data_IF_362581078321
#
_entry.id   IF_362581078321
#
_cell.length_a   1.000
_cell.length_b   1.000
_cell.length_c   1.000
_cell.angle_alpha   90.00
_cell.angle_beta   90.00
_cell.angle_gamma   90.00
#
_symmetry.space_group_name_H-M   'P 1'
#
loop_
_entity.id
_entity.type
_entity.pdbx_description
1 polymer ?
#
# COMPACT_ATOMS: atom_id res chain seq x y z
N UNK A 1 2.15 -20.18 -3.74
CA UNK A 1 2.63 -19.28 -4.05
C UNK A 1 4.48 -18.71 -3.86
N UNK A 2 4.57 -18.28 -4.59
CA UNK A 2 6.16 -17.82 -3.49
C UNK A 2 6.16 -17.03 -2.32
N UNK A 3 7.10 -17.75 -1.32
CA UNK A 3 6.99 -17.26 -0.15
C UNK A 3 8.30 -15.96 -0.31
N UNK A 4 7.51 -14.34 0.34
CA UNK A 4 8.32 -13.12 0.42
C UNK A 4 8.45 -12.77 1.37
N UNK A 5 10.15 -12.69 1.98
CA UNK A 5 10.18 -12.15 3.41
C UNK A 5 9.86 -10.69 3.49
N UNK A 6 8.99 -10.30 4.14
CA UNK A 6 8.39 -8.90 4.48
C UNK A 6 9.50 -8.44 5.29
N UNK A 7 10.20 -7.01 4.83
CA UNK A 7 11.29 -6.47 5.95
C UNK A 7 10.62 -5.18 6.06
N UNK A 8 9.73 -4.96 7.72
CA UNK A 8 9.26 -3.57 8.07
C UNK A 8 10.11 -2.86 8.48
N UNK A 9 9.45 -1.83 7.07
CA UNK A 9 10.36 -0.20 7.13
C UNK A 9 10.97 -0.25 6.41
N UNK A 10 11.64 -1.38 5.52
CA UNK A 10 12.46 -1.72 4.69
C UNK A 10 12.08 -2.28 3.15
N UNK A 11 10.66 -2.28 3.04
CA UNK A 11 10.81 -3.19 1.94
C UNK A 11 10.12 -1.82 0.51
N UNK A 12 10.62 -3.04 -0.63
CA UNK A 12 10.98 -2.67 -1.85
C UNK A 12 9.91 -2.46 -2.60
N UNK A 13 9.92 -1.66 -3.41
CA UNK A 13 8.51 -1.38 -4.44
C UNK A 13 8.28 -2.78 -5.38
N UNK A 14 9.16 -3.26 -5.53
CA UNK A 14 9.08 -4.62 -6.16
C UNK A 14 8.66 -5.39 -5.73
N UNK A 15 9.09 -5.40 -4.12
CA UNK A 15 8.68 -6.45 -3.13
C UNK A 15 7.01 -6.43 -2.48
N UNK A 16 6.71 -4.90 -3.08
CA UNK A 16 4.86 -4.91 -2.53
C UNK A 16 4.14 -4.80 -4.05
N UNK A 17 5.07 -5.28 -4.88
CA UNK A 17 4.51 -5.54 -6.39
C UNK A 17 4.26 -6.94 -6.81
N UNK A 18 5.35 -7.63 -5.96
CA UNK A 18 5.27 -9.53 -6.05
C UNK A 18 4.21 -9.33 -4.91
N UNK A 19 3.49 -8.93 -3.77
CA UNK A 19 2.63 -9.31 -2.91
C UNK A 19 0.97 -8.98 -3.66
N UNK A 20 1.11 -7.34 -4.40
CA UNK A 20 -0.19 -7.48 -5.47
C UNK A 20 -0.63 -8.29 -5.87
N UNK A 21 0.68 -8.98 -6.49
CA UNK A 21 0.71 -9.91 -7.68
C UNK A 21 0.27 -11.67 -7.33
N UNK A 22 0.51 -11.63 -5.69
CA UNK A 22 -0.19 -12.46 -5.36
C UNK A 22 1.36 -13.74 -4.28
N UNK A 23 2.06 -12.90 -4.35
CA UNK A 23 3.01 -13.64 -3.50
C UNK A 23 3.07 -13.40 -1.56
N UNK A 24 3.46 -14.62 -0.69
CA UNK A 24 2.48 -14.37 0.23
C UNK A 24 3.82 -13.72 0.79
N UNK A 25 3.64 -12.35 1.87
CA UNK A 25 4.45 -12.12 2.91
C UNK A 25 4.85 -13.29 4.18
N UNK A 26 5.81 -12.65 4.87
CA UNK A 26 6.55 -13.47 5.63
C UNK A 26 6.99 -12.80 6.14
N UNK A 27 6.56 -12.36 7.56
CA UNK A 27 7.58 -11.02 8.40
C UNK A 27 9.02 -11.68 8.66
N UNK A 28 9.98 -11.13 8.77
CA UNK A 28 11.39 -11.01 9.13
C UNK A 28 11.07 -11.55 10.51
N UNK A 29 11.58 -12.48 11.33
CA UNK A 29 11.56 -12.66 12.31
C UNK A 29 12.44 -11.82 13.79
N UNK A 30 13.59 -10.75 13.00
CA UNK A 30 14.39 -9.89 13.34
C UNK A 30 12.88 -8.80 14.22
N UNK A 31 11.74 -8.32 13.45
CA UNK A 31 10.97 -7.55 14.27
C UNK A 31 10.55 -8.27 15.37
N UNK A 32 9.94 -9.04 15.50
CA UNK A 32 9.18 -10.06 17.32
C UNK A 32 9.70 -9.72 18.17
N UNK A 33 11.17 -9.57 18.73
CA UNK A 33 11.30 -8.60 19.89
C UNK A 33 10.92 -7.46 20.12
N UNK A 34 10.79 -5.77 18.97
CA UNK A 34 10.08 -5.36 19.58
C UNK A 34 8.85 -5.05 18.82
N UNK A 35 7.93 -6.02 18.37
CA UNK A 35 6.95 -6.08 18.41
C UNK A 35 6.47 -6.84 20.04
N UNK A 36 7.08 -7.23 20.39
CA UNK A 36 6.90 -7.50 22.13
C UNK A 36 6.97 -6.65 23.01
N UNK A 37 8.11 -5.76 23.04
CA UNK A 37 8.25 -4.90 23.87
C UNK A 37 7.48 -4.02 23.90
N UNK A 38 7.17 -3.26 22.59
CA UNK A 38 5.36 -2.31 22.43
C UNK A 38 4.57 -2.82 22.64
N UNK A 39 3.72 -4.38 22.96
CA UNK A 39 2.61 -4.59 24.10
C UNK A 39 3.22 -4.48 24.99
N UNK A 40 4.10 -5.08 25.78
CA UNK A 40 4.42 -4.74 27.05
C UNK A 40 4.21 -3.45 27.61
N UNK A 41 4.82 -2.74 26.53
CA UNK A 41 4.49 -0.92 26.94
C UNK A 41 2.97 -0.71 27.60
N UNK A 42 2.40 -1.50 26.36
CA UNK A 42 1.24 -0.46 26.66
C UNK A 42 0.23 -1.37 27.76
N UNK A 43 0.66 -2.83 28.05
CA UNK A 43 0.08 -3.22 29.43
C UNK A 43 0.72 -2.64 30.81
N UNK A 44 2.16 -1.87 30.50
CA UNK A 44 2.72 -1.08 31.49
C UNK A 44 1.59 0.24 31.72
N UNK A 45 1.72 0.63 30.53
CA UNK A 45 0.67 1.89 30.46
C UNK A 45 -0.94 1.93 31.17
N UNK A 46 -1.27 0.82 30.70
CA UNK A 46 -2.80 0.65 31.02
C UNK A 46 -2.55 0.24 32.55
N UNK A 47 -1.49 -0.19 33.67
CA UNK A 47 -1.20 -0.99 34.48
C UNK A 47 -1.07 0.51 35.72
N UNK A 48 -0.68 1.61 35.33
CA UNK A 48 -0.06 3.05 35.98
C UNK A 48 -1.70 3.72 36.20
N UNK A 49 -2.64 3.52 35.54
CA UNK A 49 -4.08 3.78 35.39
C UNK A 49 -4.40 5.22 34.73
N UNK A 50 -3.37 6.09 34.29
CA UNK A 50 -3.33 7.24 33.69
C UNK A 50 -4.11 7.02 32.57
N UNK A 51 -5.06 8.10 32.26
CA UNK A 51 -6.39 8.38 31.11
C UNK A 51 -4.63 8.70 29.67
N UNK A 52 -4.74 7.03 29.01
CA UNK A 52 -3.85 7.85 27.73
C UNK A 52 -4.56 7.41 26.38
N UNK A 53 -5.05 8.66 25.67
CA UNK A 53 -5.89 8.35 24.63
C UNK A 53 -5.50 7.10 23.48
N UNK A 54 -6.57 6.51 23.10
CA UNK A 54 -6.47 5.09 22.31
C UNK A 54 -5.88 4.23 23.39
N UNK A 55 -5.51 3.84 24.42
CA UNK A 55 -5.60 3.24 25.04
C UNK A 55 -6.54 2.59 26.18
N UNK A 56 -6.74 3.64 27.03
CA UNK A 56 -7.80 3.40 27.91
C UNK A 56 -8.63 4.53 28.44
N UNK A 57 -8.66 5.44 27.10
CA UNK A 57 -10.05 6.42 26.74
C UNK A 57 -10.79 6.21 26.12
N UNK A 58 -11.63 6.43 26.18
CA UNK A 58 -12.71 6.70 24.82
C UNK A 58 -12.37 7.49 23.28
N UNK A 59 -13.02 7.85 22.54
CA UNK A 59 -12.82 8.31 21.53
C UNK A 59 -13.31 9.20 20.71
N UNK A 60 -12.80 10.49 20.37
CA UNK A 60 -13.14 11.40 19.86
C UNK A 60 -13.80 12.43 20.59
N UNK A 61 -14.90 13.19 20.59
CA UNK A 61 -15.52 13.63 22.15
C UNK A 61 -15.03 13.00 23.51
N UNK A 62 -14.96 11.64 23.64
CA UNK A 62 -14.91 10.71 24.72
C UNK A 62 -13.41 10.38 24.77
N UNK A 63 -12.73 11.43 23.97
CA UNK A 63 -11.37 11.16 24.65
C UNK A 63 -10.69 11.40 25.74
N UNK A 64 -11.25 12.28 26.41
CA UNK A 64 -11.11 12.82 28.21
C UNK A 64 -11.69 11.69 29.14
N UNK A 65 -12.82 10.47 28.52
CA UNK A 65 -13.50 9.59 29.40
C UNK A 65 -12.39 8.63 29.65
N UNK A 66 -12.44 8.18 30.93
CA UNK A 66 -11.45 7.29 31.08
C UNK A 66 -12.72 6.13 31.51
N UNK A 67 -11.48 4.95 30.89
CA UNK A 67 -11.89 3.59 30.58
C UNK A 67 -12.05 2.37 31.50
N UNK A 68 -12.86 1.71 32.10
CA UNK A 68 -12.32 0.87 33.19
C UNK A 68 -12.02 -0.33 32.26
N UNK A 69 -10.96 -1.65 33.38
CA UNK A 69 -9.73 -1.85 32.38
C UNK A 69 -11.03 -3.43 32.13
N UNK A 70 -11.72 -3.65 32.69
CA UNK A 70 -12.83 -4.49 32.63
C UNK A 70 -13.69 -4.15 31.00
N UNK A 71 -13.83 -3.38 30.84
CA UNK A 71 -14.41 -2.62 29.20
C UNK A 71 -13.84 -2.28 28.01
N UNK A 72 -12.42 -2.63 28.26
CA UNK A 72 -11.34 -1.84 27.01
C UNK A 72 -11.58 -3.16 26.17
N UNK A 73 -11.82 -4.44 26.84
CA UNK A 73 -11.98 -5.19 25.21
C UNK A 73 -13.52 -4.83 24.12
N UNK A 74 -14.61 -4.63 25.20
CA UNK A 74 -15.66 -3.95 24.61
C UNK A 74 -15.48 -2.93 24.06
N UNK A 75 -14.52 -1.98 24.45
CA UNK A 75 -14.29 -0.70 23.77
C UNK A 75 -13.55 -0.73 21.94
N UNK A 76 -12.72 -1.66 22.24
CA UNK A 76 -12.07 -2.43 20.83
C UNK A 76 -13.09 -2.66 19.91
N UNK A 77 -14.00 -3.55 20.65
CA UNK A 77 -14.71 -4.18 19.51
C UNK A 77 -15.48 -3.51 19.43
N UNK A 78 -16.04 -2.55 19.98
CA UNK A 78 -17.12 -1.27 19.46
C UNK A 78 -16.60 -0.18 18.30
N UNK A 79 -15.09 0.19 18.94
CA UNK A 79 -14.90 1.10 18.02
C UNK A 79 -14.74 0.66 16.29
N UNK A 80 -14.28 -0.76 16.66
CA UNK A 80 -14.51 -1.60 15.11
C UNK A 80 -15.35 -1.41 14.52
N UNK A 81 -16.52 -2.39 15.24
CA UNK A 81 -17.73 -2.73 14.57
C UNK A 81 -18.58 -1.03 14.27
N UNK A 82 -18.57 0.00 14.70
CA UNK A 82 -19.25 1.22 14.60
C UNK A 82 -18.47 1.71 13.21
N UNK A 83 -17.62 1.82 13.10
CA UNK A 83 -16.17 2.20 12.61
C UNK A 83 -16.43 0.95 10.80
N UNK A 84 -17.16 0.19 10.92
CA UNK A 84 -16.99 -0.59 9.41
C UNK A 84 -18.11 -0.55 8.67
N UNK A 85 -18.48 1.12 8.12
CA UNK A 85 -19.64 1.68 7.46
C UNK A 85 -18.59 1.79 5.98
N UNK A 86 -18.33 1.31 5.72
CA UNK A 86 -17.89 1.22 4.04
C UNK A 86 -18.94 0.62 3.25
N UNK A 87 -18.74 1.36 1.80
CA UNK A 87 -20.07 1.02 0.66
C UNK A 87 -19.57 0.88 -0.79
N UNK A 88 -20.42 0.63 -1.04
CA UNK A 88 -19.99 -0.04 -3.00
C UNK A 88 -19.85 -1.18 -3.23
N UNK A 89 -18.82 -1.51 -3.79
CA UNK A 89 -18.47 -2.82 -4.58
C UNK A 89 -17.73 -3.28 -3.54
N UNK A 90 -17.16 -4.76 -3.13
CA UNK A 90 -15.57 -5.50 -2.37
C UNK A 90 -14.73 -4.61 -3.39
N UNK A 91 -13.67 -4.27 -2.65
CA UNK A 91 -12.30 -3.96 -3.12
C UNK A 91 -11.75 -5.37 -3.57
N UNK A 92 -10.54 -4.96 -5.04
CA UNK A 92 -10.15 -6.19 -5.63
C UNK A 92 -8.90 -7.06 -4.73
N UNK A 93 -9.36 -8.30 -4.67
CA UNK A 93 -8.81 -8.89 -3.84
C UNK A 93 -7.11 -9.02 -3.50
N UNK A 94 -6.58 -8.25 -4.67
CA UNK A 94 -4.88 -8.14 -4.62
C UNK A 94 -4.81 -6.73 -4.09
N UNK A 95 -5.77 -6.23 -4.33
CA UNK A 95 -5.87 -4.39 -3.13
C UNK A 95 -6.28 -4.68 -1.97
N UNK A 96 -6.65 -5.51 -1.65
CA UNK A 96 -6.61 -5.87 -0.24
C UNK A 96 -6.04 -6.72 0.40
N UNK A 97 -5.05 -7.60 -0.11
CA UNK A 97 -3.79 -8.29 0.09
C UNK A 97 -3.04 -7.47 0.30
N UNK A 98 -2.67 -6.41 -0.90
CA UNK A 98 -1.83 -5.31 -0.31
C UNK A 98 -1.96 -4.44 0.74
N UNK A 99 -3.35 -4.19 1.25
CA UNK A 99 -3.39 -3.28 1.92
C UNK A 99 -3.34 -4.03 3.25
N UNK A 100 -3.54 -5.26 3.61
CA UNK A 100 -3.64 -5.75 4.89
C UNK A 100 -1.97 -6.44 4.80
N UNK A 101 -0.88 -6.33 3.81
CA UNK A 101 0.33 -6.56 3.66
C UNK A 101 1.28 -5.58 4.32
N UNK A 102 0.41 -3.85 4.01
CA UNK A 102 1.10 -2.72 4.30
C UNK A 102 0.68 -2.27 5.89
N UNK A 103 -0.18 -2.86 6.63
CA UNK A 103 -0.77 -3.16 7.73
C UNK A 103 0.22 -3.80 8.52
N UNK A 104 0.52 -5.32 8.27
CA UNK A 104 1.41 -5.82 8.56
C UNK A 104 2.66 -5.75 9.34
N UNK A 105 3.48 -4.89 8.15
CA UNK A 105 4.42 -3.77 7.94
C UNK A 105 4.46 -2.84 8.92
N UNK A 106 3.83 -2.01 8.95
CA UNK A 106 3.60 -1.52 9.61
C UNK A 106 3.65 -1.33 11.08
N UNK A 107 2.49 -2.50 11.64
CA UNK A 107 2.29 -3.33 13.00
C UNK A 107 3.76 -3.36 13.25
N UNK A 108 4.25 -4.36 12.62
CA UNK A 108 5.84 -5.25 13.21
C UNK A 108 6.73 -4.13 13.14
N UNK A 109 7.32 -2.54 12.90
CA UNK A 109 7.83 -2.19 13.61
C UNK A 109 8.14 -1.86 15.04
N UNK A 110 7.21 -2.29 15.64
CA UNK A 110 6.54 -2.82 17.06
C UNK A 110 6.41 -1.18 17.61
N UNK A 111 6.06 -0.23 16.54
CA UNK A 111 5.20 0.96 17.36
C UNK A 111 3.84 1.34 17.71
N UNK A 112 3.20 0.06 17.42
CA UNK A 112 1.68 0.74 17.78
C UNK A 112 1.07 -0.04 18.77
N UNK A 113 1.92 -0.76 19.82
CA UNK A 113 1.24 -1.94 20.76
C UNK A 113 0.32 -3.12 20.67
N UNK A 114 0.66 -3.38 19.72
CA UNK A 114 -0.23 -4.78 19.21
C UNK A 114 1.16 -6.24 19.88
N UNK A 115 -0.01 -6.91 20.19
CA UNK A 115 0.42 -8.22 21.28
C UNK A 115 0.72 -9.21 19.32
N UNK A 116 1.77 -10.08 19.76
CA UNK A 116 2.23 -11.04 18.79
C UNK A 116 1.49 -11.58 18.19
N UNK A 117 0.25 -12.35 18.71
CA UNK A 117 -0.80 -13.25 18.62
C UNK A 117 -2.17 -12.39 17.15
N UNK A 118 -1.98 -11.08 17.48
CA UNK A 118 -2.76 -9.75 16.35
C UNK A 118 -2.02 -10.25 15.52
N UNK A 119 -0.76 -9.58 14.98
CA UNK A 119 0.18 -10.02 14.13
C UNK A 119 0.02 -11.25 13.65
N UNK A 120 0.21 -12.41 14.15
CA UNK A 120 0.60 -13.28 13.48
C UNK A 120 -0.65 -13.70 13.12
N UNK A 121 -1.98 -13.57 13.49
CA UNK A 121 -3.27 -13.87 13.00
C UNK A 121 -3.52 -13.25 11.47
N UNK A 122 -2.95 -11.46 11.33
CA UNK A 122 -3.12 -11.06 10.34
C UNK A 122 -1.72 -12.18 9.28
N UNK A 123 -1.04 -12.38 9.53
CA UNK A 123 0.08 -13.07 8.59
C UNK A 123 -0.41 -14.36 7.92
N UNK A 124 -0.94 -15.07 9.03
CA UNK A 124 -1.61 -16.21 8.87
C UNK A 124 -2.63 -16.03 7.61
N UNK A 125 -3.78 -14.56 7.89
CA UNK A 125 -4.49 -14.89 7.28
C UNK A 125 -3.66 -14.37 5.87
N UNK A 126 -2.88 -13.64 5.66
CA UNK A 126 -2.27 -13.61 4.05
C UNK A 126 -1.81 -15.18 3.48
N UNK A 127 -1.04 -15.86 5.05
CA UNK A 127 -0.48 -17.45 4.60
C UNK A 127 -1.64 -18.17 3.87
N UNK A 128 -2.78 -18.02 4.20
CA UNK A 128 -3.86 -18.72 4.04
C UNK A 128 -4.67 -18.31 2.71
N UNK A 129 -4.61 -17.09 2.02
CA UNK A 129 -5.40 -16.15 1.45
C UNK A 129 -6.80 -15.99 2.03
N UNK A 130 -6.70 -16.33 3.36
CA UNK A 130 -8.12 -15.31 3.60
C UNK A 130 -8.28 -14.02 4.01
N UNK A 131 -8.41 -13.36 2.62
CA UNK A 131 -9.05 -11.94 2.25
C UNK A 131 -10.31 -11.42 2.54
N UNK A 132 -10.17 -10.48 3.86
CA UNK A 132 -11.64 -9.82 4.06
C UNK A 132 -12.15 -9.16 2.93
N UNK A 133 -13.61 -8.98 2.94
CA UNK A 133 -14.39 -8.34 2.20
C UNK A 133 -14.73 -7.13 2.14
N UNK A 134 -14.32 -6.09 1.94
CA UNK A 134 -13.80 -4.41 2.13
C UNK A 134 -14.38 -3.99 0.97
N UNK A 135 -15.66 -3.05 1.61
CA UNK A 135 -15.96 -2.36 0.50
C UNK A 135 -15.14 -1.06 0.39
N UNK A 136 -15.40 -0.94 -1.63
CA UNK A 136 -14.20 0.34 -1.94
C UNK A 136 -13.86 1.79 -1.43
N UNK A 137 -15.24 1.99 -0.63
CA UNK A 137 -16.00 3.67 -0.77
C UNK A 137 -15.72 3.30 1.22
N UNK A 138 -15.18 4.60 1.65
CA UNK A 138 -15.62 4.72 3.12
C UNK A 138 -14.79 5.73 3.48
N UNK A 139 -13.32 6.01 3.13
CA UNK A 139 -12.14 6.64 3.63
C UNK A 139 -12.32 8.04 2.99
N UNK A 140 -11.70 8.95 3.80
CA UNK A 140 -11.26 10.09 3.81
C UNK A 140 -10.39 10.73 4.04
N UNK A 141 -9.32 9.96 3.93
CA UNK A 141 -7.99 10.31 4.53
C UNK A 141 -7.65 11.36 5.47
N UNK A 142 -8.83 11.81 6.39
CA UNK A 142 -8.00 12.63 7.22
C UNK A 142 -7.99 12.50 8.65
N UNK A 143 -8.52 11.22 9.22
CA UNK A 143 -8.18 10.51 10.47
C UNK A 143 -7.77 8.91 10.01
N UNK A 144 -6.98 8.60 9.00
CA UNK A 144 -6.54 7.67 8.31
C UNK A 144 -7.85 6.97 7.76
N UNK A 145 -7.70 5.87 7.37
CA UNK A 145 -8.58 4.82 6.64
C UNK A 145 -9.59 3.90 7.47
N UNK A 146 -10.26 4.57 8.23
CA UNK A 146 -10.95 4.19 9.29
C UNK A 146 -11.65 2.93 8.80
N UNK A 147 -12.77 3.17 8.12
CA UNK A 147 -14.13 2.19 7.58
C UNK A 147 -13.33 1.36 6.86
N UNK A 148 -12.24 1.22 5.72
CA UNK A 148 -12.10 -0.05 4.64
C UNK A 148 -11.24 -0.56 6.44
N UNK A 149 -10.16 -0.23 7.05
CA UNK A 149 -9.31 -0.46 8.18
C UNK A 149 -10.42 -1.25 8.94
N UNK A 150 -11.73 -0.99 9.24
CA UNK A 150 -12.33 -1.72 10.67
C UNK A 150 -12.78 -2.92 9.82
N UNK A 151 -12.97 -2.63 8.12
CA UNK A 151 -13.35 -3.48 7.70
C UNK A 151 -12.36 -5.11 8.01
N UNK A 152 -11.53 -4.77 7.65
CA UNK A 152 -10.30 -5.50 7.51
C UNK A 152 -10.32 -6.16 9.37
N UNK A 153 -10.24 -5.04 10.48
CA UNK A 153 -10.42 -5.81 11.62
C UNK A 153 -11.59 -6.65 12.23
N UNK A 154 -12.76 -5.85 12.05
CA UNK A 154 -14.35 -6.99 12.11
C UNK A 154 -13.82 -8.28 11.72
N UNK A 155 -13.65 -8.75 10.29
CA UNK A 155 -13.33 -9.95 9.74
C UNK A 155 -11.53 -11.01 10.68
N UNK A 156 -11.04 -10.20 11.23
CA UNK A 156 -9.92 -11.03 12.55
C UNK A 156 -10.56 -10.78 13.61
N UNK A 157 -12.07 -10.32 14.39
CA UNK A 157 -12.33 -10.34 15.02
C UNK A 157 -13.76 -11.34 15.12
N UNK A 158 -13.64 -12.04 13.82
CA UNK A 158 -15.10 -12.93 13.56
C UNK A 158 -16.39 -12.75 13.04
N UNK A 159 -16.23 -11.34 12.58
CA UNK A 159 -17.28 -10.50 11.83
C UNK A 159 -16.49 -10.11 10.59
N UNK A 160 -17.90 -10.26 9.44
CA UNK A 160 -17.74 -10.02 7.95
C UNK A 160 -18.06 -11.40 7.54
N UNK A 161 -17.06 -10.92 6.05
CA UNK A 161 -16.57 -11.89 5.11
C UNK A 161 -15.47 -12.15 4.41
N UNK A 162 -15.32 -13.14 4.08
CA UNK A 162 -13.49 -13.34 3.52
C UNK A 162 -13.89 -13.67 2.01
N UNK A 163 -13.26 -13.22 0.99
CA UNK A 163 -12.77 -14.33 0.08
C UNK A 163 -11.50 -15.39 0.35
N UNK A 164 -12.14 -16.47 -0.47
CA UNK A 164 -10.65 -17.52 0.06
C UNK A 164 -11.05 -17.97 -1.45
N UNK A 165 -9.75 -18.89 -1.55
CA UNK A 165 -9.41 -19.98 -3.11
C UNK A 165 -10.88 -20.31 -3.26
N UNK A 166 -12.12 -20.83 -2.32
CA UNK A 166 -12.94 -21.88 -2.32
C UNK A 166 -14.02 -20.64 -2.40
N UNK A 167 -14.22 -19.56 -2.66
CA UNK A 167 -15.24 -18.77 -2.83
C UNK A 167 -15.00 -17.90 -1.81
N UNK A 168 -16.29 -16.45 -1.24
CA UNK A 168 -16.90 -15.92 -0.13
C UNK A 168 -17.67 -16.77 0.45
N UNK A 169 -17.00 -16.45 2.14
CA UNK A 169 -17.69 -16.82 2.91
C UNK A 169 -17.89 -16.33 4.10
N UNK A 170 -18.63 -16.34 5.24
CA UNK A 170 -18.73 -15.66 6.59
C UNK A 170 -17.28 -15.80 7.13
N UNK A 171 -16.41 -14.87 7.84
CA UNK A 171 -15.74 -15.23 8.27
C UNK A 171 -14.91 -16.52 9.74
N UNK A 172 -16.11 -16.54 10.06
CA UNK A 172 -15.86 -17.41 11.14
C UNK A 172 -15.98 -19.19 10.21
N UNK A 173 -16.57 -19.11 9.01
CA UNK A 173 -16.23 -20.31 8.29
C UNK A 173 -14.97 -20.17 7.45
N UNK A 174 -14.89 -19.55 7.24
CA UNK A 174 -13.44 -19.11 6.77
C UNK A 174 -12.11 -19.55 7.47
N UNK A 175 -12.50 -19.00 8.87
CA UNK A 175 -11.71 -19.13 9.97
C UNK A 175 -11.67 -20.98 10.13
N UNK A 176 -12.31 -21.41 10.67
CA UNK A 176 -12.69 -22.57 10.68
C UNK A 176 -12.08 -23.78 9.81
N UNK A 177 -12.28 -23.47 8.79
CA UNK A 177 -11.93 -24.32 6.94
C UNK A 177 -10.30 -23.92 7.45
N UNK A 178 -9.81 -23.30 7.78
CA UNK A 178 -8.60 -22.46 7.59
C UNK A 178 -7.32 -22.89 8.76
N UNK A 179 -8.11 -23.58 10.08
CA UNK A 179 -7.66 -23.58 10.79
C UNK A 179 -6.71 -22.24 11.54
N UNK A 180 -7.76 -21.08 11.91
CA UNK A 180 -7.63 -19.80 12.08
C UNK A 180 -8.78 -19.72 13.55
N UNK A 181 -8.47 -18.86 14.31
CA UNK A 181 -9.07 -18.48 15.24
C UNK A 181 -9.38 -16.81 15.30
N UNK A 182 -10.44 -16.40 15.49
CA UNK A 182 -10.65 -15.09 15.57
C UNK A 182 -9.94 -14.16 16.55
N UNK A 183 -9.16 -13.21 16.74
CA UNK A 183 -9.02 -12.12 18.35
C UNK A 183 -9.50 -11.93 18.76
N UNK A 184 -9.58 -11.75 20.21
CA UNK A 184 -10.02 -10.56 20.61
C UNK A 184 -9.37 -9.70 21.03
N UNK A 185 -9.49 -8.21 21.43
CA UNK A 185 -8.45 -7.34 20.82
C UNK A 185 -8.45 -6.93 22.20
N UNK A 186 -7.31 -6.38 22.57
CA UNK A 186 -6.35 -6.00 23.96
C UNK A 186 -6.82 -4.11 23.88
N UNK A 187 -6.28 -3.77 24.61
CA UNK A 187 -5.95 -2.73 25.13
C UNK A 187 -5.20 -1.67 23.36
N UNK A 188 -5.61 -0.98 22.96
CA UNK A 188 -5.00 0.23 21.72
C UNK A 188 -5.22 -0.89 20.52
N UNK A 189 -5.26 -2.09 20.09
CA UNK A 189 -5.59 -3.07 19.23
C UNK A 189 -6.23 -2.35 18.46
N UNK A 190 -7.53 -2.46 18.81
CA UNK A 190 -8.79 -2.08 17.82
C UNK A 190 -8.45 -0.24 16.99
N UNK A 191 -7.54 0.09 17.59
CA UNK A 191 -7.47 1.38 17.05
C UNK A 191 -6.47 1.55 16.10
N UNK A 192 -5.32 0.77 16.48
CA UNK A 192 -4.17 0.79 15.79
C UNK A 192 -4.35 -0.35 14.61
N UNK A 193 -5.34 -1.68 14.52
CA UNK A 193 -5.00 -2.23 13.34
C UNK A 193 -6.61 -1.13 12.24
N UNK A 194 -7.50 0.08 13.01
CA UNK A 194 -8.47 0.53 12.13
C UNK A 194 -7.52 2.01 11.71
N UNK A 195 -6.50 2.43 12.46
CA UNK A 195 -5.85 3.89 12.05
C UNK A 195 -4.60 3.38 10.99
N UNK A 196 -4.70 4.33 10.28
CA UNK A 196 -3.50 4.62 9.89
C UNK A 196 -4.10 4.67 7.84
N UNK A 197 -3.02 5.04 6.87
CA UNK A 197 -3.24 5.35 5.54
C UNK A 197 -3.19 4.12 4.59
N UNK A 198 -3.15 2.70 5.00
CA UNK A 198 -2.90 1.29 4.19
C UNK A 198 -3.31 0.92 3.12
N UNK A 199 -5.29 1.77 3.57
CA UNK A 199 -6.22 1.53 2.16
C UNK A 199 -5.31 2.25 0.89
N UNK A 200 -5.43 3.93 1.29
CA UNK A 200 -5.15 4.85 0.55
C UNK A 200 -3.77 4.75 -0.24
N UNK A 201 -3.07 3.89 0.36
CA UNK A 201 -1.53 3.62 0.12
C UNK A 201 -1.75 2.20 -0.68
N UNK A 202 -2.65 0.89 -0.62
CA UNK A 202 -2.66 -0.22 -1.37
C UNK A 202 -3.30 0.17 -2.75
N UNK A 203 -3.94 1.47 -2.88
CA UNK A 203 -4.80 2.12 -4.21
C UNK A 203 -3.40 2.58 -4.94
N UNK A 204 -2.97 3.40 -4.16
CA UNK A 204 -2.08 4.71 -4.86
C UNK A 204 -0.79 3.74 -5.42
N UNK A 205 -0.65 2.59 -4.84
CA UNK A 205 0.77 1.12 -5.43
C UNK A 205 -0.10 0.80 -6.62
N UNK A 206 -1.12 0.19 -6.78
CA UNK A 206 -1.55 -0.32 -7.48
C UNK A 206 -1.99 0.03 -8.81
N UNK A 207 -2.37 1.33 -8.51
CA UNK A 207 -2.89 2.52 -9.60
C UNK A 207 -1.24 2.92 -10.34
N UNK A 208 -0.27 3.26 -9.61
CA UNK A 208 1.27 3.10 -9.85
C UNK A 208 1.87 2.11 -10.90
N UNK A 209 1.79 0.54 -10.43
CA UNK A 209 1.99 -0.28 -10.97
C UNK A 209 1.51 -0.54 -12.30
N UNK A 210 -0.08 -0.64 -12.28
CA UNK A 210 -0.44 -0.37 -13.74
C UNK A 210 -0.11 0.59 -14.43
N UNK A 211 0.22 1.96 -13.82
CA UNK A 211 0.71 3.17 -14.80
C UNK A 211 1.59 3.13 -15.55
N UNK A 212 2.54 2.28 -14.43
CA UNK A 212 4.06 1.40 -15.36
C UNK A 212 3.77 0.95 -16.48
N UNK A 213 2.81 -0.65 -16.50
CA UNK A 213 2.98 -1.28 -17.43
C UNK A 213 2.03 -0.36 -18.48
N UNK A 214 1.13 0.71 -18.25
CA UNK A 214 0.53 1.32 -19.59
C UNK A 214 1.50 1.98 -20.13
N UNK A 215 2.67 2.61 -19.41
CA UNK A 215 4.16 3.47 -20.19
C UNK A 215 4.76 2.63 -20.84
N UNK A 216 4.87 1.70 -20.37
CA UNK A 216 5.78 0.40 -21.35
C UNK A 216 5.29 0.17 -22.47
N UNK A 217 3.64 0.10 -22.58
CA UNK A 217 2.96 -0.23 -23.54
C UNK A 217 2.89 0.75 -24.54
N UNK A 218 2.62 2.17 -24.12
CA UNK A 218 2.82 3.39 -25.25
C UNK A 218 4.29 3.61 -25.59
N UNK A 219 5.38 3.23 -24.97
CA UNK A 219 6.86 3.20 -25.74
C UNK A 219 6.42 2.86 -26.63
N UNK A 220 6.29 1.38 -26.63
CA UNK A 220 6.00 0.08 -27.86
C UNK A 220 4.91 0.84 -29.01
N UNK A 221 3.58 1.29 -28.34
CA UNK A 221 3.05 1.69 -29.42
C UNK A 221 3.24 2.62 -29.77
N UNK A 222 3.94 3.91 -29.68
CA UNK A 222 4.63 4.90 -29.90
C UNK A 222 5.86 4.50 -30.89
N UNK A 223 6.65 3.76 -30.61
CA UNK A 223 7.67 3.24 -31.42
C UNK A 223 7.02 2.36 -32.88
N UNK A 224 5.98 1.90 -33.00
CA UNK A 224 5.49 1.07 -33.76
C UNK A 224 4.83 2.37 -34.98
N UNK A 225 4.26 3.26 -33.93
CA UNK A 225 3.17 4.13 -35.21
C UNK A 225 4.42 5.24 -35.72
N UNK A 226 5.55 5.31 -34.87
CA UNK A 226 6.59 6.30 -36.20
C UNK A 226 6.56 5.44 -36.62
N UNK A 227 7.65 3.97 -37.16
CA UNK A 227 7.67 3.34 -37.71
C UNK A 227 6.76 3.33 -38.93
N UNK A 228 5.09 2.72 -38.62
CA UNK A 228 4.40 2.59 -39.73
C UNK A 228 3.94 3.85 -40.82
N UNK A 229 4.30 4.71 -39.57
CA UNK A 229 4.14 6.28 -40.71
C UNK A 229 5.26 6.67 -41.51
N UNK A 230 6.49 5.75 -41.61
CA UNK A 230 7.47 6.10 -42.20
C UNK A 230 8.03 7.29 -41.49
N UNK A 231 8.01 7.34 -39.71
CA UNK A 231 8.76 8.50 -39.21
C UNK A 231 10.05 8.33 -38.83
N UNK A 232 10.69 8.98 -38.81
CA UNK A 232 11.89 9.50 -38.67
C UNK A 232 12.49 9.01 -37.26
N UNK A 233 13.59 8.32 -36.85
CA UNK A 233 13.86 8.45 -35.92
C UNK A 233 15.60 9.51 -35.74
N UNK A 234 15.28 10.36 -36.38
CA UNK A 234 16.64 11.42 -35.61
C UNK A 234 15.82 12.62 -34.49
N UNK A 235 14.83 12.56 -34.01
CA UNK A 235 14.72 13.18 -33.50
C UNK A 235 14.28 12.40 -31.85
N UNK A 236 15.09 11.58 -31.66
CA UNK A 236 15.61 10.38 -30.61
C UNK A 236 16.93 10.69 -30.06
N UNK A 237 18.05 11.11 -31.62
CA UNK A 237 18.93 11.67 -31.63
C UNK A 237 19.59 12.33 -29.98
N UNK A 238 19.96 11.17 -29.48
CA UNK A 238 20.50 11.45 -27.93
C UNK A 238 21.31 12.75 -27.54
N UNK A 239 22.09 13.33 -28.35
CA UNK A 239 22.59 15.12 -28.69
C UNK A 239 21.18 15.80 -28.27
N UNK A 240 19.93 15.46 -28.75
CA UNK A 240 19.20 16.48 -28.36
C UNK A 240 18.56 16.42 -27.07
N UNK A 241 18.64 15.01 -26.54
CA UNK A 241 18.02 15.10 -25.15
C UNK A 241 19.22 15.30 -24.34
N UNK A 242 20.41 15.09 -24.53
CA UNK A 242 21.23 15.45 -23.82
C UNK A 242 21.48 16.70 -23.19
N UNK A 243 21.51 17.76 -24.21
CA UNK A 243 21.36 19.26 -24.00
C UNK A 243 20.18 19.78 -23.45
N UNK A 244 18.88 19.23 -23.12
CA UNK A 244 17.79 19.25 -22.54
C UNK A 244 17.74 18.95 -20.95
N UNK A 245 18.32 17.89 -20.89
CA UNK A 245 18.81 17.41 -19.43
C UNK A 245 17.60 17.14 -18.56
N UNK A 246 16.65 16.68 -19.36
CA UNK A 246 15.55 15.88 -18.00
C UNK A 246 15.94 14.09 -18.51
N UNK A 247 16.27 13.56 -17.34
CA UNK A 247 16.33 12.34 -17.42
C UNK A 247 15.34 11.82 -17.73
N UNK A 248 14.26 11.70 -17.18
CA UNK A 248 12.99 10.84 -18.12
C UNK A 248 12.73 10.94 -19.84
N UNK A 249 13.09 11.94 -20.07
CA UNK A 249 13.13 12.53 -21.46
C UNK A 249 14.34 11.72 -22.27
N UNK A 250 15.52 12.23 -21.76
CA UNK A 250 16.65 10.70 -22.21
C UNK A 250 16.42 9.40 -22.35
N UNK A 251 15.90 8.91 -21.30
CA UNK A 251 15.61 7.56 -21.26
C UNK A 251 14.13 7.46 -22.67
N UNK A 252 13.48 7.86 -22.32
CA UNK A 252 12.51 7.46 -23.18
C UNK A 252 13.00 7.31 -24.46
N UNK A 253 13.76 8.93 -24.94
CA UNK A 253 14.42 8.57 -26.23
C UNK A 253 15.56 7.58 -26.70
N UNK A 254 15.81 6.92 -25.37
CA UNK A 254 16.86 5.74 -25.96
C UNK A 254 16.12 4.51 -25.68
N UNK A 255 14.72 4.12 -24.96
CA UNK A 255 13.82 3.05 -25.34
C UNK A 255 13.75 3.31 -26.42
N UNK A 256 13.04 4.59 -27.48
CA UNK A 256 12.46 4.92 -28.54
C UNK A 256 13.19 4.31 -29.81
N UNK A 257 14.30 4.58 -29.51
CA UNK A 257 15.68 4.31 -30.60
C UNK A 257 16.06 3.16 -30.49
N UNK A 258 15.76 2.22 -29.49
CA UNK A 258 16.30 0.84 -29.37
C UNK A 258 15.26 0.10 -29.80
N UNK A 259 13.54 0.34 -29.75
CA UNK A 259 12.81 -0.05 -30.15
C UNK A 259 12.47 -0.02 -31.41
N UNK A 260 13.00 0.92 -32.33
CA UNK A 260 13.20 0.86 -33.86
C UNK A 260 14.27 0.46 -34.24
N UNK A 261 15.22 0.28 -33.70
CA UNK A 261 16.64 -0.39 -34.28
C UNK A 261 16.60 -1.32 -35.13
N UNK A 262 17.02 -1.68 -36.19
CA UNK A 262 17.01 -2.43 -37.63
C UNK A 262 15.71 -2.26 -38.22
N UNK A 263 14.74 -1.76 -37.99
CA UNK A 263 13.47 -1.78 -38.90
C UNK A 263 13.76 -1.21 -40.56
N UNK A 264 13.40 -2.23 -41.35
CA UNK A 264 13.84 -2.08 -42.68
C UNK A 264 12.66 -0.76 -42.98
N UNK A 265 11.63 -0.68 -42.34
CA UNK A 265 10.60 0.52 -42.66
C UNK A 265 11.50 1.54 -42.50
N UNK A 266 12.23 1.79 -41.51
CA UNK A 266 13.15 3.40 -41.26
C UNK A 266 14.42 3.13 -42.11
N UNK A 267 15.02 2.32 -42.81
CA UNK A 267 16.09 2.09 -43.85
C UNK A 267 15.37 2.36 -44.85
N UNK A 268 14.52 1.99 -45.52
CA UNK A 268 13.75 2.60 -46.72
C UNK A 268 13.51 3.79 -46.83
N UNK A 269 13.55 4.70 -45.98
CA UNK A 269 13.29 5.99 -46.23
C UNK A 269 14.35 7.32 -45.46
N UNK A 270 15.47 6.56 -44.92
CA UNK A 270 16.42 6.92 -44.39
C UNK A 270 17.19 8.37 -45.40
N UNK A 271 16.98 7.88 -46.66
CA UNK A 271 18.03 9.07 -47.93
C UNK A 271 16.33 9.39 -48.77
N UNK A 272 16.66 10.64 -49.22
CA UNK A 272 15.74 10.83 -50.03
C UNK A 272 13.95 10.86 -49.62
N UNK A 273 13.59 11.49 -48.23
CA UNK A 273 12.66 11.57 -47.75
C UNK A 273 12.10 12.97 -47.91
N UNK A 274 11.01 13.21 -48.82
CA UNK A 274 10.84 14.50 -49.01
C UNK A 274 10.10 15.42 -48.06
N UNK A 275 10.15 14.87 -46.56
CA UNK A 275 9.54 15.90 -45.43
C UNK A 275 10.80 15.76 -44.79
N UNK A 276 10.97 17.22 -44.46
CA UNK A 276 11.51 17.94 -43.93
C UNK A 276 11.93 17.48 -42.41
N UNK A 277 10.77 17.17 -42.02
CA UNK A 277 10.30 16.73 -40.50
C UNK A 277 9.04 16.24 -40.38
N UNK A 278 8.78 14.83 -39.09
CA UNK A 278 7.25 14.53 -38.73
C UNK A 278 6.75 15.55 -37.73
N UNK A 279 5.21 15.31 -37.62
CA UNK A 279 4.88 16.21 -36.75
C UNK A 279 4.98 15.80 -35.47
N UNK A 280 4.02 16.77 -34.85
CA UNK A 280 5.05 16.57 -33.38
C UNK A 280 4.70 15.13 -32.51
N UNK A 281 3.37 15.08 -32.91
CA UNK A 281 2.65 13.55 -32.53
C UNK A 281 3.81 12.27 -32.74
N UNK A 282 5.17 12.30 -33.50
CA UNK A 282 5.66 11.57 -33.82
C UNK A 282 7.21 11.83 -33.19
N UNK A 283 7.51 13.19 -33.53
CA UNK A 283 9.34 14.00 -32.92
C UNK A 283 9.20 13.62 -31.19
N UNK A 284 7.66 14.48 -31.20
CA UNK A 284 8.04 15.20 -29.59
C UNK A 284 7.71 13.92 -28.52
N UNK A 285 7.48 12.39 -28.87
CA UNK A 285 7.24 11.37 -27.81
C UNK A 285 8.41 11.03 -26.78
N UNK A 286 9.50 11.75 -26.76
CA UNK A 286 10.27 11.73 -25.93
C UNK A 286 10.35 12.35 -25.17
N UNK A 287 9.90 13.58 -25.30
CA UNK A 287 9.36 14.98 -24.14
C UNK A 287 8.28 14.99 -23.34
N UNK A 288 7.25 14.16 -23.96
CA UNK A 288 5.92 14.20 -23.57
C UNK A 288 5.98 13.02 -22.75
N UNK A 289 6.01 11.34 -23.01
CA UNK A 289 6.64 10.71 -22.69
C UNK A 289 7.21 10.39 -21.36
N UNK A 290 8.27 11.50 -21.65
CA UNK A 290 9.46 11.66 -20.67
C UNK A 290 9.31 12.26 -19.13
N UNK A 291 8.23 13.06 -19.67
CA UNK A 291 7.83 14.34 -18.52
C UNK A 291 6.64 13.06 -17.54
N UNK A 292 6.15 12.28 -18.04
CA UNK A 292 5.31 11.67 -17.49
C UNK A 292 5.91 10.50 -16.41
N UNK A 293 6.85 9.97 -17.40
CA UNK A 293 8.16 9.22 -16.44
C UNK A 293 8.79 9.42 -15.26
N UNK A 294 8.64 11.32 -15.31
CA UNK A 294 9.37 11.66 -14.08
C UNK A 294 8.53 12.09 -13.12
N UNK A 295 7.03 12.24 -13.26
CA UNK A 295 6.14 12.42 -12.33
C UNK A 295 5.78 10.52 -11.74
N UNK A 296 5.85 9.92 -12.27
CA UNK A 296 5.67 8.55 -12.17
C UNK A 296 6.87 7.98 -10.86
N UNK A 297 7.79 9.01 -11.55
CA UNK A 297 9.68 8.07 -10.58
C UNK A 297 8.82 9.11 -9.13
N UNK A 298 8.55 9.97 -9.21
CA UNK A 298 8.21 11.24 -7.98
C UNK A 298 6.95 10.39 -6.85
N UNK A 299 6.14 9.79 -7.69
CA UNK A 299 5.16 9.25 -7.07
C UNK A 299 5.69 8.03 -6.46
N UNK A 300 6.51 6.96 -6.98
CA UNK A 300 6.65 5.85 -6.47
C UNK A 300 8.00 5.92 -5.57
N UNK A 301 8.66 7.16 -5.40
CA UNK A 301 9.21 7.40 -3.93
C UNK A 301 8.89 8.08 -3.24
N UNK A 302 7.40 8.62 -3.14
CA UNK A 302 6.29 9.21 -1.83
C UNK A 302 6.05 7.99 -1.61
N UNK A 303 5.66 6.80 -2.60
CA UNK A 303 4.43 5.85 -2.29
C UNK A 303 5.45 4.69 -1.61
N UNK A 304 6.66 4.51 -1.69
CA UNK A 304 8.37 4.23 -1.54
C UNK A 304 8.14 4.40 0.18
N UNK A 305 8.13 5.39 0.26
CA UNK A 305 8.31 6.05 1.59
C UNK A 305 7.13 5.85 2.66
N UNK A 306 5.86 6.07 2.28
CA UNK A 306 4.57 5.60 2.81
C UNK A 306 4.28 4.69 3.25
N UNK A 307 4.73 3.48 2.16
CA UNK A 307 4.70 2.15 2.36
C UNK A 307 5.48 1.71 3.55
N UNK A 308 6.60 2.32 4.10
CA UNK A 308 7.28 1.66 5.02
C UNK A 308 7.18 2.44 6.09
N UNK A 309 6.11 3.34 6.31
CA UNK A 309 5.66 4.48 7.16
C UNK A 309 4.97 3.31 8.39
N UNK A 310 5.00 3.96 10.05
CA UNK A 310 3.94 3.80 10.56
C UNK A 310 2.99 4.75 10.80
N UNK A 311 1.96 4.66 10.49
CA UNK A 311 0.29 5.39 9.75
C UNK A 311 -0.27 5.36 11.25
N UNK A 312 0.18 4.44 11.94
CA UNK A 312 -1.48 4.70 12.90
C UNK A 312 -0.98 5.76 14.33
N UNK A 313 -1.97 5.75 15.39
CA UNK A 313 -2.13 6.52 16.50
C UNK A 313 -2.53 5.64 17.59
N UNK A 314 -2.21 6.39 18.59
CA UNK A 314 -0.97 6.86 19.22
C UNK A 314 0.06 6.01 18.71
N UNK A 315 1.27 6.33 19.14
CA UNK A 315 2.70 5.37 18.75
C UNK A 315 3.31 5.25 20.25
N UNK A 316 3.80 3.93 20.44
CA UNK A 316 4.19 3.84 21.80
C UNK A 316 5.76 3.64 21.54
N UNK A 317 6.36 4.30 22.26
CA UNK A 317 7.81 3.89 22.55
C UNK A 317 7.89 3.34 23.92
N UNK A 318 8.89 2.42 23.27
CA UNK A 318 8.67 1.05 24.49
C UNK A 318 9.90 1.42 25.22
N UNK A 319 11.00 2.15 24.96
CA UNK A 319 12.39 2.63 25.80
C UNK A 319 11.64 3.13 27.21
N UNK A 320 10.94 3.92 26.98
CA UNK A 320 10.12 4.95 28.07
C UNK A 320 9.17 4.30 28.49
N UNK A 321 8.04 3.71 27.80
CA UNK A 321 6.80 3.28 27.95
C UNK A 321 5.79 4.83 27.72
N UNK A 322 6.68 5.08 26.72
CA UNK A 322 5.45 6.73 26.45
C UNK A 322 4.61 6.32 25.17
N UNK A 323 3.18 7.08 25.10
CA UNK A 323 2.47 7.07 24.48
C UNK A 323 2.33 8.52 23.66
N UNK A 324 2.65 8.78 22.50
CA UNK A 324 2.46 10.44 21.84
C UNK A 324 1.71 10.04 20.76
N UNK A 325 0.60 11.28 20.73
CA UNK A 325 -0.40 11.19 19.85
C UNK A 325 -0.12 12.33 18.64
N UNK A 326 -0.14 11.47 17.40
CA UNK A 326 0.09 12.64 16.36
C UNK A 326 -0.57 12.69 14.99
N UNK A 327 -0.15 13.23 14.09
CA UNK A 327 -0.72 12.98 12.87
C UNK A 327 -0.57 12.31 12.01
N UNK A 328 0.26 10.90 12.26
CA UNK A 328 0.82 9.97 10.90
C UNK A 328 -0.17 9.44 10.28
N UNK A 329 -1.73 9.50 10.83
CA UNK A 329 -2.71 8.96 9.92
C UNK A 329 -3.10 9.69 8.94
N UNK A 330 -2.91 10.90 8.69
CA UNK A 330 -3.16 11.52 7.36
C UNK A 330 -2.31 11.13 6.11
N UNK A 331 -3.74 11.21 5.24
CA UNK A 331 -3.28 10.97 3.85
C UNK A 331 -2.59 11.69 2.80
N UNK A 332 -2.76 12.74 3.34
CA UNK A 332 -2.11 13.38 2.49
C UNK A 332 -1.46 13.71 1.39
N UNK A 333 -0.24 12.84 2.51
CA UNK A 333 1.61 12.19 1.10
C UNK A 333 0.93 11.69 0.65
N UNK A 334 -0.08 10.86 0.23
CA UNK A 334 -0.44 10.00 -0.94
C UNK A 334 -1.89 10.45 -1.67
N UNK A 335 -2.16 11.36 -1.20
CA UNK A 335 -3.70 12.02 -2.10
C UNK A 335 -3.28 12.77 -3.78
#
# INVERSE_FOLDING_TARGET
MSQLKLKPGNTTLADWREIYRGAVPKLDAACRPKIKASAEAVARIVARGEPVYGINTGFGKLASVRIPAADLETLQRNIVLSHAAGVGEPMSVAICRLMMALKLASLAQGASGVRPQTIELLEAMLANDVIPVVPAQGSVGASGDLAPLSHMTAVMIGVGECFTPHGRFPAKVAFVSHGLEPVTLGAKEGLALLNGTQFSTAYALAALFDAEVLYQSALVAGALSTDAAKGSDAPFDPRIHLLRKHPGQIETAEALRNLMAGSAIRESHRLGDERVQDPYCLRCQPQVMGAALSVLRQAADTLGTEANGVTDNPLIFAEDDTALSGGNFHAEPVA
#
